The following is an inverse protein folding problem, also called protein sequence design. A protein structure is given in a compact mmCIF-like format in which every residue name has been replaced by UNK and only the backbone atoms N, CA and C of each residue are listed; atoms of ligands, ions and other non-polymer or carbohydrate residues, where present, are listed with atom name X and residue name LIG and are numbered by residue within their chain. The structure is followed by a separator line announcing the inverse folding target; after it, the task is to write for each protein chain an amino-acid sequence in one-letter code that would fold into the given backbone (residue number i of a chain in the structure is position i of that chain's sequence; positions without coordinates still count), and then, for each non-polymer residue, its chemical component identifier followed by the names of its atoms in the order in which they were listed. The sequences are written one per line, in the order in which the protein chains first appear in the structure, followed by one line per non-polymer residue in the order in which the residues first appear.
data_IF_836930520955
#
_entry.id   IF_836930520955
#
_cell.length_a   1.000
_cell.length_b   1.000
_cell.length_c   1.000
_cell.angle_alpha   90.00
_cell.angle_beta   90.00
_cell.angle_gamma   90.00
#
_symmetry.space_group_name_H-M   'P 1'
#
loop_
_entity.id
_entity.type
_entity.pdbx_description
1 polymer ?
#
# COMPACT_ATOMS: atom_id res chain seq x y z
N UNK A 1 5.67 -54.93 -8.12
CA UNK A 1 5.03 -53.68 -8.20
C UNK A 1 4.21 -53.43 -6.46
N UNK A 2 4.66 -52.67 -6.25
CA UNK A 2 3.77 -52.05 -4.74
C UNK A 2 4.64 -52.35 -3.51
N UNK A 3 5.52 -51.26 -2.86
CA UNK A 3 5.86 -51.26 -1.87
C UNK A 3 7.02 -49.68 -1.84
N UNK A 4 7.09 -48.70 -2.96
CA UNK A 4 7.83 -47.62 -2.74
C UNK A 4 7.46 -46.20 -2.54
N UNK A 5 6.03 -46.14 -2.14
CA UNK A 5 5.35 -44.62 -2.51
C UNK A 5 4.64 -43.76 -1.20
N UNK A 6 4.54 -44.53 -0.09
CA UNK A 6 3.73 -44.10 0.87
C UNK A 6 4.97 -43.32 2.01
N UNK A 7 6.39 -42.96 1.54
CA UNK A 7 7.25 -42.68 2.42
C UNK A 7 7.41 -41.03 1.82
N UNK A 8 7.25 -40.81 0.66
CA UNK A 8 7.27 -39.11 0.00
C UNK A 8 6.22 -38.66 0.14
N UNK A 9 4.90 -39.54 0.45
CA UNK A 9 3.59 -38.11 0.41
C UNK A 9 3.72 -37.69 1.94
N UNK A 10 4.17 -38.52 2.81
CA UNK A 10 4.61 -37.74 3.83
C UNK A 10 5.30 -36.44 4.46
N UNK A 11 6.60 -36.51 3.23
CA UNK A 11 7.28 -35.50 3.64
C UNK A 11 6.88 -34.40 2.41
N UNK A 12 6.35 -34.02 1.89
CA UNK A 12 5.47 -33.20 0.82
C UNK A 12 4.53 -32.42 1.52
N UNK A 13 3.50 -33.18 2.38
CA UNK A 13 2.86 -32.65 3.11
C UNK A 13 3.86 -31.66 4.18
N UNK A 14 4.38 -32.47 5.13
CA UNK A 14 4.99 -32.14 5.91
C UNK A 14 5.80 -30.31 5.64
N UNK A 15 6.49 -30.54 4.62
CA UNK A 15 6.61 -29.17 4.07
C UNK A 15 6.45 -27.94 3.86
N UNK A 16 5.04 -28.69 3.06
CA UNK A 16 3.84 -27.15 2.47
C UNK A 16 3.43 -26.32 4.06
N UNK A 17 3.07 -27.53 4.89
CA UNK A 17 2.39 -27.17 6.40
C UNK A 17 2.95 -26.33 7.42
N UNK A 18 4.08 -26.03 7.24
CA UNK A 18 5.02 -25.41 8.27
C UNK A 18 5.64 -24.28 8.08
N UNK A 19 5.13 -23.46 7.28
CA UNK A 19 5.79 -21.85 6.64
C UNK A 19 5.45 -21.41 7.84
N UNK A 20 5.89 -21.03 8.60
CA UNK A 20 6.42 -19.68 9.55
C UNK A 20 7.89 -20.16 9.56
N UNK A 21 8.61 -18.97 9.34
CA UNK A 21 10.21 -18.67 9.40
C UNK A 21 11.02 -20.10 9.34
N UNK A 22 11.03 -20.91 8.01
CA UNK A 22 12.81 -21.15 7.61
C UNK A 22 12.87 -21.00 6.22
N UNK A 23 13.98 -21.19 5.41
CA UNK A 23 14.46 -21.22 4.35
C UNK A 23 13.58 -22.93 4.07
N UNK A 24 12.48 -23.21 2.89
CA UNK A 24 12.14 -24.11 2.64
C UNK A 24 13.24 -24.31 1.39
N UNK A 25 13.74 -25.69 1.76
CA UNK A 25 14.61 -26.06 0.53
C UNK A 25 13.12 -26.26 -0.82
N UNK A 26 13.90 -26.17 -1.54
CA UNK A 26 13.51 -26.15 -3.13
C UNK A 26 12.04 -27.43 -3.08
N UNK A 27 11.33 -27.42 -3.49
CA UNK A 27 10.36 -28.64 -3.87
C UNK A 27 10.62 -29.13 -4.96
N UNK A 28 11.17 -30.70 -5.24
CA UNK A 28 11.54 -31.26 -6.34
C UNK A 28 9.75 -31.95 -6.70
N UNK A 29 9.61 -31.34 -8.06
CA UNK A 29 8.51 -32.16 -8.37
C UNK A 29 8.80 -33.43 -9.15
N UNK A 30 8.05 -34.60 -8.15
CA UNK A 30 8.10 -35.62 -8.74
C UNK A 30 7.40 -35.73 -10.34
N UNK A 31 7.95 -36.21 -11.08
CA UNK A 31 6.88 -36.37 -12.43
C UNK A 31 5.65 -37.60 -12.31
N UNK A 32 5.01 -37.16 -11.59
CA UNK A 32 3.71 -38.15 -11.57
C UNK A 32 2.80 -36.97 -11.18
N UNK A 33 1.90 -36.85 -12.78
CA UNK A 33 0.78 -36.14 -12.78
C UNK A 33 -0.33 -36.52 -11.96
N UNK A 34 -0.87 -37.74 -11.49
CA UNK A 34 -1.90 -38.32 -11.20
C UNK A 34 -2.18 -38.01 -9.55
N UNK A 35 -0.66 -37.75 -9.28
CA UNK A 35 -0.66 -37.03 -7.57
C UNK A 35 -1.89 -36.18 -7.56
N UNK A 36 -1.49 -34.84 -8.51
CA UNK A 36 -1.63 -33.61 -8.89
C UNK A 36 -3.18 -33.59 -8.78
N UNK A 37 -4.11 -34.23 -9.32
CA UNK A 37 -5.18 -34.66 -9.52
C UNK A 37 -6.37 -34.96 -8.74
N UNK A 38 -5.72 -35.57 -7.20
CA UNK A 38 -6.49 -35.88 -6.25
C UNK A 38 -6.48 -34.54 -5.53
N UNK A 39 -5.59 -33.50 -5.64
CA UNK A 39 -5.68 -32.49 -4.50
C UNK A 39 -6.88 -32.13 -4.59
N UNK A 40 -7.39 -31.66 -3.37
CA UNK A 40 -8.65 -30.14 -2.67
C UNK A 40 -8.31 -29.33 -3.13
N UNK A 41 -7.26 -28.74 -3.87
CA UNK A 41 -6.90 -27.33 -4.19
C UNK A 41 -6.60 -27.50 -6.04
N UNK A 42 -6.85 -26.15 -6.24
CA UNK A 42 -6.57 -26.15 -7.88
C UNK A 42 -4.59 -25.67 -7.81
N UNK A 43 -4.44 -26.56 -8.83
CA UNK A 43 -3.10 -26.67 -9.08
C UNK A 43 -2.49 -26.08 -10.85
N UNK A 44 -1.88 -25.11 -10.62
CA UNK A 44 -1.29 -25.02 -12.03
C UNK A 44 0.34 -24.54 -12.23
N UNK A 45 0.59 -25.93 -13.19
CA UNK A 45 1.82 -25.46 -13.54
C UNK A 45 2.15 -24.69 -14.59
N UNK A 46 2.87 -23.79 -14.99
CA UNK A 46 3.53 -22.75 -15.95
C UNK A 46 5.07 -22.79 -16.01
N UNK A 47 5.70 -22.66 -17.45
CA UNK A 47 6.94 -22.47 -17.81
C UNK A 47 7.72 -21.16 -17.40
N UNK A 48 8.91 -21.05 -17.44
CA UNK A 48 9.34 -19.42 -17.34
C UNK A 48 8.90 -18.16 -18.45
N UNK A 49 8.66 -18.81 -19.11
CA UNK A 49 7.30 -17.58 -19.90
C UNK A 49 6.47 -17.62 -19.61
N UNK A 50 5.63 -18.39 -18.53
CA UNK A 50 4.05 -18.24 -18.15
C UNK A 50 3.30 -19.16 -18.71
N UNK A 51 3.87 -20.30 -20.53
CA UNK A 51 2.93 -20.92 -20.56
C UNK A 51 2.12 -22.11 -19.46
N UNK A 52 1.15 -22.04 -19.41
CA UNK A 52 0.01 -23.28 -18.50
C UNK A 52 0.91 -24.87 -19.20
N UNK A 53 1.64 -25.49 -18.57
CA UNK A 53 2.36 -27.00 -18.41
C UNK A 53 0.93 -27.87 -18.32
N UNK A 54 0.40 -27.71 -17.11
CA UNK A 54 -0.47 -28.41 -16.97
C UNK A 54 -1.55 -27.67 -15.79
N UNK A 55 -2.71 -28.33 -15.62
CA UNK A 55 -4.07 -27.99 -14.97
C UNK A 55 -4.37 -29.18 -14.10
N UNK A 56 -4.48 -29.31 -12.54
CA UNK A 56 -4.96 -30.40 -12.00
C UNK A 56 -6.93 -29.95 -12.58
N UNK A 57 -7.59 -30.97 -12.21
CA UNK A 57 -8.83 -30.88 -12.08
C UNK A 57 -9.40 -30.23 -11.50
N UNK A 58 -9.16 -29.60 -10.24
CA UNK A 58 -9.60 -28.57 -9.39
C UNK A 58 -9.40 -26.94 -10.17
N UNK A 59 -8.31 -26.67 -10.53
CA UNK A 59 -7.91 -25.94 -11.23
C UNK A 59 -8.68 -25.79 -12.58
N UNK A 60 -9.03 -26.33 -13.40
CA UNK A 60 -9.93 -26.16 -14.14
C UNK A 60 -11.24 -25.37 -13.60
N UNK A 61 -12.05 -26.53 -13.31
CA UNK A 61 -13.28 -26.18 -12.58
C UNK A 61 -13.19 -24.24 -12.03
N UNK A 62 -11.75 -24.24 -11.52
CA UNK A 62 -12.13 -22.47 -11.47
C UNK A 62 -11.75 -22.00 -12.19
N UNK A 63 -10.69 -22.34 -13.16
CA UNK A 63 -10.37 -21.31 -14.44
C UNK A 63 -11.06 -21.50 -15.80
N UNK A 64 -11.59 -22.43 -15.86
CA UNK A 64 -12.31 -22.84 -17.47
C UNK A 64 -13.94 -23.48 -17.18
N UNK A 65 -14.71 -22.47 -15.97
CA UNK A 65 -16.44 -23.36 -15.94
C UNK A 65 -16.57 -23.97 -17.05
N UNK A 66 -16.33 -23.20 -18.29
CA UNK A 66 -17.57 -23.33 -19.42
C UNK A 66 -16.76 -24.69 -20.02
N UNK A 67 -15.45 -24.82 -20.24
CA UNK A 67 -14.51 -25.54 -20.93
C UNK A 67 -13.80 -26.55 -20.30
N UNK A 68 -14.75 -27.66 -19.59
CA UNK A 68 -14.10 -28.87 -18.97
C UNK A 68 -13.12 -30.15 -19.74
N UNK A 69 -13.17 -30.28 -21.13
CA UNK A 69 -12.20 -30.60 -21.86
C UNK A 69 -11.28 -29.97 -22.11
N UNK A 70 -10.96 -28.67 -22.26
CA UNK A 70 -9.56 -27.88 -22.77
C UNK A 70 -8.47 -28.47 -21.66
N UNK A 71 -7.29 -29.52 -22.49
CA UNK A 71 -6.19 -29.61 -21.13
C UNK A 71 -5.65 -28.16 -20.83
N UNK A 72 -5.94 -27.13 -21.13
CA UNK A 72 -5.09 -25.74 -20.56
C UNK A 72 -4.08 -25.29 -21.72
N UNK A 73 -3.46 -26.33 -22.36
CA UNK A 73 -2.06 -26.41 -23.41
C UNK A 73 -2.36 -25.30 -24.58
N UNK A 74 -1.61 -24.32 -24.34
CA UNK A 74 -1.84 -23.35 -24.80
C UNK A 74 -2.12 -21.77 -24.50
N UNK A 75 -2.36 -21.76 -23.48
CA UNK A 75 -2.57 -20.89 -22.79
C UNK A 75 -1.91 -20.46 -21.93
N UNK A 76 -1.77 -18.82 -21.58
CA UNK A 76 -0.76 -18.28 -20.53
C UNK A 76 -1.17 -18.35 -19.46
N UNK A 77 -0.45 -18.36 -18.49
CA UNK A 77 -0.87 -17.80 -17.01
C UNK A 77 -1.39 -16.11 -17.29
N UNK A 78 -0.81 -15.70 -17.92
CA UNK A 78 -1.53 -14.01 -17.91
C UNK A 78 -3.26 -14.39 -18.43
N UNK A 79 -3.61 -15.60 -19.20
CA UNK A 79 -4.90 -15.29 -19.96
C UNK A 79 -6.17 -15.83 -18.92
N UNK A 80 -5.71 -17.05 -17.85
CA UNK A 80 -6.28 -17.90 -17.38
C UNK A 80 -6.30 -17.50 -15.41
N UNK A 81 -5.26 -16.32 -15.31
CA UNK A 81 -4.98 -15.78 -13.91
C UNK A 81 -4.74 -14.57 -14.06
N UNK A 82 -3.64 -14.08 -13.95
CA UNK A 82 -3.44 -12.22 -14.02
C UNK A 82 -4.33 -11.40 -14.70
N UNK A 83 -5.10 -12.12 -15.92
CA UNK A 83 -6.60 -10.62 -16.55
C UNK A 83 -7.34 -11.03 -14.94
N UNK A 84 -7.80 -11.83 -13.83
CA UNK A 84 -8.75 -12.31 -13.43
C UNK A 84 -7.99 -11.56 -11.92
N UNK A 85 -7.32 -11.01 -11.78
CA UNK A 85 -6.76 -10.66 -10.54
C UNK A 85 -6.85 -9.22 -10.35
N UNK A 86 -7.50 -8.80 -11.15
CA UNK A 86 -7.71 -7.31 -11.41
C UNK A 86 -6.85 -6.13 -11.15
N UNK A 87 -6.90 -4.73 -11.46
CA UNK A 87 -5.54 -3.92 -11.36
C UNK A 87 -4.51 -4.21 -10.32
N UNK A 88 -5.02 -4.96 -9.32
CA UNK A 88 -3.71 -5.22 -7.98
C UNK A 88 -2.32 -6.03 -8.39
N UNK A 89 -2.56 -6.53 -9.46
CA UNK A 89 -0.79 -6.57 -9.48
C UNK A 89 -0.55 -5.91 -10.55
N UNK A 90 -1.35 -4.90 -10.97
CA UNK A 90 -0.63 -4.00 -11.94
C UNK A 90 0.09 -4.51 -13.17
N UNK A 91 -0.59 -5.34 -13.80
CA UNK A 91 -0.01 -5.81 -14.74
C UNK A 91 1.45 -6.50 -14.83
N UNK A 92 1.98 -6.77 -13.76
CA UNK A 92 3.08 -7.92 -13.16
C UNK A 92 2.62 -9.47 -13.36
N UNK A 93 3.35 -9.76 -14.24
CA UNK A 93 3.07 -11.33 -14.56
C UNK A 93 3.37 -12.21 -13.25
N UNK A 94 2.55 -13.13 -12.71
CA UNK A 94 2.37 -13.79 -11.46
C UNK A 94 3.92 -14.95 -11.29
N UNK A 95 4.15 -15.05 -12.95
CA UNK A 95 5.11 -16.53 -13.16
C UNK A 95 6.42 -15.71 -12.87
N UNK A 96 6.51 -14.56 -13.83
CA UNK A 96 7.90 -13.57 -13.46
C UNK A 96 8.20 -13.27 -11.93
N UNK A 97 7.11 -12.98 -11.02
CA UNK A 97 7.00 -12.37 -9.79
C UNK A 97 7.42 -13.74 -8.92
N UNK A 98 7.25 -14.40 -9.20
CA UNK A 98 7.77 -15.93 -8.67
C UNK A 98 9.26 -16.23 -8.87
N UNK A 99 9.02 -16.08 -10.38
CA UNK A 99 10.84 -16.73 -10.08
C UNK A 99 11.83 -15.64 -9.84
N UNK A 100 11.16 -14.65 -9.52
CA UNK A 100 12.46 -13.34 -8.57
C UNK A 100 12.46 -13.39 -7.62
N UNK A 101 11.30 -13.63 -6.84
CA UNK A 101 11.19 -14.30 -5.62
C UNK A 101 12.05 -15.13 -5.11
N UNK A 102 12.89 -15.00 -4.14
CA UNK A 102 13.34 -16.46 -3.21
C UNK A 102 12.51 -17.04 -2.52
N UNK A 103 11.04 -17.08 -3.34
CA UNK A 103 10.14 -17.52 -2.57
C UNK A 103 8.53 -17.66 -3.02
N UNK A 104 7.95 -18.04 -1.87
CA UNK A 104 6.08 -17.68 -2.22
C UNK A 104 6.08 -16.38 -2.92
N UNK A 105 5.31 -16.27 -3.43
CA UNK A 105 4.33 -14.82 -3.76
C UNK A 105 3.31 -14.59 -2.86
N UNK A 106 2.84 -13.46 -2.11
CA UNK A 106 2.02 -13.14 -1.58
C UNK A 106 0.60 -13.88 -1.68
N UNK A 107 -0.05 -14.36 -1.26
CA UNK A 107 -1.58 -14.96 -1.65
C UNK A 107 -2.48 -13.66 -2.08
N UNK A 108 -2.87 -13.82 -3.13
CA UNK A 108 -3.73 -12.72 -4.21
C UNK A 108 -5.11 -13.12 -4.72
N UNK A 109 -6.46 -12.43 -4.13
CA UNK A 109 -7.64 -12.71 -4.38
C UNK A 109 -7.81 -12.60 -6.00
N UNK A 110 -8.66 -13.62 -6.49
CA UNK A 110 -8.72 -13.75 -7.93
C UNK A 110 -10.44 -13.59 -7.65
N UNK A 111 -11.23 -12.92 -8.89
CA UNK A 111 -12.97 -13.03 -8.86
C UNK A 111 -13.05 -14.01 -10.02
N UNK A 112 -13.64 -15.06 -9.55
CA UNK A 112 -13.96 -15.45 -10.81
C UNK A 112 -16.01 -16.17 -11.13
N UNK A 113 -16.15 -16.14 -11.89
CA UNK A 113 -17.68 -16.13 -12.78
C UNK A 113 -17.54 -17.84 -12.40
N UNK A 114 -18.54 -18.10 -11.49
CA UNK A 114 -18.92 -19.77 -11.97
C UNK A 114 -20.43 -19.97 -12.18
N UNK A 115 -20.42 -20.19 -13.17
CA UNK A 115 -22.11 -20.20 -13.27
C UNK A 115 -23.55 -19.20 -12.63
N UNK A 116 -22.81 -17.94 -13.30
CA UNK A 116 -23.45 -16.86 -12.48
C UNK A 116 -23.32 -16.34 -11.21
N UNK A 117 -22.45 -17.12 -10.27
CA UNK A 117 -22.22 -17.24 -9.24
C UNK A 117 -20.68 -16.43 -8.77
N UNK A 118 -21.04 -15.33 -8.64
CA UNK A 118 -19.69 -14.52 -8.37
C UNK A 118 -18.71 -14.95 -6.94
N UNK A 119 -17.66 -16.00 -7.70
CA UNK A 119 -17.14 -16.36 -6.50
C UNK A 119 -15.66 -16.02 -6.58
N UNK A 120 -14.53 -16.35 -5.35
CA UNK A 120 -13.61 -15.98 -5.29
C UNK A 120 -12.23 -16.92 -5.18
N UNK A 121 -11.39 -16.98 -5.75
CA UNK A 121 -10.41 -17.79 -5.30
C UNK A 121 -9.54 -16.83 -4.96
N UNK A 122 -8.18 -17.88 -4.42
CA UNK A 122 -7.36 -17.04 -3.68
C UNK A 122 -6.09 -18.09 -4.48
N UNK A 123 -4.83 -16.91 -5.21
CA UNK A 123 -3.69 -17.67 -5.55
C UNK A 123 -2.47 -17.20 -4.58
N UNK A 124 -1.86 -17.90 -4.99
CA UNK A 124 -0.26 -18.49 -4.35
C UNK A 124 0.72 -18.64 -5.44
N UNK A 125 1.66 -18.24 -6.25
CA UNK A 125 2.69 -19.12 -6.57
C UNK A 125 4.12 -18.99 -5.84
N UNK A 126 4.72 -20.61 -6.43
CA UNK A 126 5.90 -20.48 -6.20
C UNK A 126 6.78 -21.21 -7.06
N UNK A 127 8.20 -20.69 -7.01
CA UNK A 127 9.12 -21.07 -8.18
C UNK A 127 9.60 -22.56 -8.02
N UNK A 128 9.54 -23.27 -8.94
CA UNK A 128 10.39 -24.99 -8.70
C UNK A 128 11.12 -25.02 -9.18
N UNK A 129 12.08 -25.61 -8.20
CA UNK A 129 13.38 -26.25 -8.27
C UNK A 129 13.13 -27.54 -9.84
N UNK A 130 13.36 -26.89 -10.62
CA UNK A 130 13.57 -28.08 -11.88
C UNK A 130 14.65 -27.36 -12.98
N UNK A 131 15.73 -28.21 -13.88
CA UNK A 131 16.58 -28.20 -14.71
C UNK A 131 16.19 -26.67 -15.78
N UNK A 132 14.65 -26.31 -16.10
CA UNK A 132 13.77 -25.45 -16.19
C UNK A 132 12.82 -24.56 -15.66
N UNK A 133 13.37 -23.17 -15.68
CA UNK A 133 12.54 -22.03 -14.77
C UNK A 133 11.15 -22.86 -14.54
N UNK A 134 10.42 -22.97 -13.58
CA UNK A 134 8.64 -23.16 -13.83
C UNK A 134 8.15 -22.59 -12.63
N UNK A 135 6.66 -22.57 -12.43
CA UNK A 135 6.21 -21.92 -11.46
C UNK A 135 4.64 -22.79 -11.47
N UNK A 136 4.45 -23.16 -9.90
CA UNK A 136 3.35 -23.89 -9.55
C UNK A 136 2.63 -22.90 -8.79
N UNK A 137 1.07 -23.03 -9.06
CA UNK A 137 0.07 -21.74 -8.65
C UNK A 137 -0.71 -22.82 -8.06
N UNK A 138 -1.11 -22.33 -6.80
CA UNK A 138 -1.67 -22.54 -5.96
C UNK A 138 -2.60 -21.90 -5.77
N UNK A 139 -4.49 -22.73 -6.06
CA UNK A 139 -5.60 -21.56 -6.05
C UNK A 139 -6.38 -22.45 -5.25
N UNK A 140 -6.33 -21.65 -4.18
CA UNK A 140 -7.76 -22.42 -3.02
C UNK A 140 -9.39 -21.45 -3.28
N UNK A 141 -10.08 -22.33 -3.28
CA UNK A 141 -11.65 -21.79 -3.89
C UNK A 141 -11.82 -20.94 -2.22
N UNK A 142 -12.42 -19.36 -2.28
CA UNK A 142 -12.97 -18.61 -1.89
C UNK A 142 -14.49 -19.22 -0.85
N UNK A 143 -15.02 -19.53 0.36
CA UNK A 143 -15.78 -20.07 0.51
C UNK A 143 -16.98 -19.21 0.48
N UNK A 144 -17.69 -18.96 -0.02
CA UNK A 144 -19.45 -17.76 -0.02
C UNK A 144 -19.46 -17.89 1.75
N UNK A 145 -19.26 -16.88 2.03
CA UNK A 145 -19.36 -16.79 4.00
C UNK A 145 -18.23 -16.89 4.54
N UNK A 146 -16.84 -17.33 3.97
CA UNK A 146 -15.61 -17.07 4.61
C UNK A 146 -15.46 -15.91 5.00
N UNK A 147 -16.40 -14.83 5.89
CA UNK A 147 -15.57 -13.94 6.76
C UNK A 147 -15.02 -14.72 7.52
N UNK A 148 -13.60 -15.55 7.68
CA UNK A 148 -12.51 -15.21 8.60
C UNK A 148 -12.34 -14.13 9.26
N UNK A 149 -12.78 -14.38 10.16
CA UNK A 149 -12.31 -13.20 11.57
C UNK A 149 -10.83 -13.53 11.72
N UNK A 150 -9.94 -12.94 10.24
CA UNK A 150 -8.96 -12.19 10.48
C UNK A 150 -8.25 -11.44 11.77
N UNK A 151 -7.90 -12.24 12.52
CA UNK A 151 -7.00 -11.30 13.42
C UNK A 151 -6.21 -10.01 12.64
N UNK A 152 -6.04 -10.07 11.58
CA UNK A 152 -5.75 -9.00 10.70
C UNK A 152 -6.36 -8.12 9.94
N UNK A 153 -8.12 -8.76 10.15
CA UNK A 153 -9.28 -7.59 9.58
C UNK A 153 -9.32 -6.48 10.79
N UNK A 154 -8.70 -6.39 11.75
CA UNK A 154 -9.34 -5.37 13.16
C UNK A 154 -8.38 -4.26 12.73
N UNK A 155 -7.41 -4.47 11.22
CA UNK A 155 -6.33 -3.26 10.72
C UNK A 155 -6.39 -2.97 9.73
N UNK A 156 -7.23 -3.59 8.80
CA UNK A 156 -7.60 -3.48 6.86
C UNK A 156 -8.39 -2.31 6.91
N UNK A 157 -8.20 -0.78 6.27
CA UNK A 157 -8.77 0.27 6.43
C UNK A 157 -9.91 -0.62 5.32
N UNK A 158 -11.46 0.42 5.36
CA UNK A 158 -12.29 0.42 4.46
C UNK A 158 -11.66 0.80 3.91
N UNK A 159 -12.38 0.16 2.10
CA UNK A 159 -12.27 0.91 0.69
C UNK A 159 -12.84 1.91 0.91
N UNK A 160 -12.63 3.23 0.01
CA UNK A 160 -13.23 4.33 0.19
C UNK A 160 -14.52 3.80 -0.46
N UNK A 161 -15.65 4.00 -0.67
CA UNK A 161 -16.81 3.19 -1.51
C UNK A 161 -17.49 1.99 -0.40
N UNK A 162 -17.39 1.94 0.45
CA UNK A 162 -17.53 0.67 1.43
C UNK A 162 -17.43 0.96 3.30
N UNK A 163 -16.75 2.55 3.14
CA UNK A 163 -16.75 2.90 4.89
C UNK A 163 -18.19 3.55 4.96
N UNK A 164 -18.17 3.51 6.73
CA UNK A 164 -19.65 4.28 7.32
C UNK A 164 -19.08 6.08 7.54
N UNK A 165 -17.88 5.83 7.37
CA UNK A 165 -17.02 7.32 7.85
C UNK A 165 -15.60 7.19 6.50
N UNK A 166 -15.26 8.47 5.99
CA UNK A 166 -14.62 8.56 5.69
C UNK A 166 -13.91 9.93 5.37
N UNK A 167 -12.46 9.65 5.92
CA UNK A 167 -11.67 11.40 6.15
C UNK A 167 -10.60 11.36 5.61
N UNK A 168 -10.61 12.69 5.20
CA UNK A 168 -9.08 12.86 4.46
C UNK A 168 -8.50 14.33 5.13
N UNK A 169 -7.42 13.83 5.06
CA UNK A 169 -6.63 14.79 6.54
C UNK A 169 -5.08 15.03 5.95
N UNK A 170 -4.81 14.82 4.11
CA UNK A 170 -3.91 14.89 3.84
C UNK A 170 -4.81 17.14 2.84
N UNK A 171 -3.82 17.71 2.86
CA UNK A 171 -4.75 18.88 2.50
C UNK A 171 -5.46 19.37 3.50
N UNK A 172 -6.80 20.14 2.61
CA UNK A 172 -7.61 20.81 4.31
C UNK A 172 -8.60 19.19 4.86
N UNK A 173 -9.16 19.58 6.15
CA UNK A 173 -9.45 18.21 6.56
C UNK A 173 -10.71 18.57 6.18
N UNK A 174 -11.58 17.06 5.67
CA UNK A 174 -12.72 16.52 4.86
C UNK A 174 -13.23 15.65 6.29
N UNK A 175 -14.60 15.30 5.58
CA UNK A 175 -15.18 14.15 6.29
C UNK A 175 -16.64 13.86 5.82
N UNK A 176 -17.00 12.73 5.53
CA UNK A 176 -17.72 12.28 5.04
C UNK A 176 -18.19 10.68 5.19
N UNK A 177 -19.41 10.87 6.51
CA UNK A 177 -20.61 9.89 6.99
C UNK A 177 -21.79 9.99 6.44
N UNK A 178 -22.16 8.65 6.72
CA UNK A 178 -23.55 7.99 6.36
C UNK A 178 -24.78 9.21 5.80
N UNK A 179 -24.63 10.41 6.16
CA UNK A 179 -25.75 11.54 5.87
C UNK A 179 -25.10 12.90 5.02
N UNK A 180 -23.44 11.90 4.89
CA UNK A 180 -22.99 12.47 3.75
C UNK A 180 -21.53 13.84 4.13
N UNK A 181 -21.37 14.92 3.46
CA UNK A 181 -20.31 15.52 4.25
C UNK A 181 -20.65 16.51 5.19
N UNK A 182 -19.48 16.42 6.18
CA UNK A 182 -19.95 16.89 7.52
C UNK A 182 -19.27 18.67 7.35
N UNK A 183 -19.81 19.34 7.87
CA UNK A 183 -19.87 21.20 7.31
C UNK A 183 -18.56 21.14 7.63
N UNK A 184 -17.64 22.26 6.75
CA UNK A 184 -16.22 22.60 6.84
C UNK A 184 -16.38 23.72 7.80
N UNK A 185 -17.71 24.41 8.09
CA UNK A 185 -17.57 25.61 9.73
C UNK A 185 -17.80 24.78 10.64
N UNK A 186 -18.46 23.72 10.67
CA UNK A 186 -18.21 23.27 11.83
C UNK A 186 -17.24 21.84 12.55
N UNK A 187 -16.52 21.78 11.23
CA UNK A 187 -14.87 21.45 11.62
C UNK A 187 -13.92 22.26 11.96
N UNK A 188 -13.90 23.74 11.78
CA UNK A 188 -13.42 24.88 12.55
C UNK A 188 -13.75 24.95 13.99
N UNK A 189 -14.81 24.39 14.64
CA UNK A 189 -15.06 24.60 16.06
C UNK A 189 -14.77 23.67 16.82
N UNK A 190 -14.52 23.88 18.03
CA UNK A 190 -13.79 22.89 19.01
C UNK A 190 -14.71 21.81 18.75
N UNK A 191 -15.63 20.94 18.55
CA UNK A 191 -16.04 20.10 18.61
C UNK A 191 -14.95 19.08 16.95
N UNK A 192 -14.69 19.83 15.72
CA UNK A 192 -14.27 19.72 15.04
C UNK A 192 -12.66 19.16 15.07
N UNK A 193 -11.96 20.18 16.08
CA UNK A 193 -11.12 20.51 16.68
C UNK A 193 -10.37 18.90 17.31
N UNK A 194 -11.33 18.45 18.24
CA UNK A 194 -11.47 17.77 18.70
C UNK A 194 -11.21 16.43 18.03
N UNK A 195 -11.57 16.15 16.86
CA UNK A 195 -11.70 15.07 15.86
C UNK A 195 -10.74 15.20 15.44
N UNK A 196 -10.29 16.06 14.61
CA UNK A 196 -9.06 16.37 13.84
C UNK A 196 -7.67 15.27 15.19
N UNK A 197 -7.94 16.21 16.17
CA UNK A 197 -6.91 15.40 17.14
C UNK A 197 -6.88 13.88 17.59
N UNK A 198 -8.42 13.55 17.85
CA UNK A 198 -8.41 12.04 17.85
C UNK A 198 -8.01 11.03 16.56
N UNK A 199 -8.45 11.99 15.76
CA UNK A 199 -8.13 11.42 14.17
C UNK A 199 -6.42 11.58 14.11
N UNK A 200 -5.69 12.45 14.50
CA UNK A 200 -3.91 12.28 14.57
C UNK A 200 -4.05 11.37 15.56
N UNK A 201 -4.34 11.15 16.44
CA UNK A 201 -3.89 10.01 17.77
C UNK A 201 -4.80 8.93 17.56
N UNK A 202 -5.50 8.37 16.54
CA UNK A 202 -5.97 6.80 15.78
C UNK A 202 -5.59 5.62 16.55
N UNK A 203 -4.50 5.90 16.51
CA UNK A 203 -3.24 4.53 17.10
C UNK A 203 -3.37 4.38 18.56
N UNK A 204 -4.04 4.90 19.24
CA UNK A 204 -3.75 5.08 20.89
C UNK A 204 -5.08 5.40 21.49
N UNK A 205 -5.52 5.17 22.74
CA UNK A 205 -5.70 5.69 23.85
C UNK A 205 -5.52 7.08 24.35
N UNK A 206 -5.64 7.93 24.60
CA UNK A 206 -5.33 9.42 24.95
C UNK A 206 -6.54 9.37 26.11
N UNK A 207 -5.46 9.90 27.10
CA UNK A 207 -5.77 10.25 28.51
C UNK A 207 -6.59 11.45 28.37
N UNK A 208 -7.92 12.05 29.02
CA UNK A 208 -8.73 13.10 29.19
C UNK A 208 -7.87 14.61 29.23
N UNK A 209 -6.91 13.78 30.10
CA UNK A 209 -5.76 15.14 31.01
C UNK A 209 -4.71 15.64 29.72
N UNK A 210 -4.69 14.85 28.71
CA UNK A 210 -3.49 15.03 27.27
C UNK A 210 -4.16 15.26 26.18
N UNK A 211 -5.76 15.13 25.94
CA UNK A 211 -6.80 15.83 25.33
C UNK A 211 -6.89 17.47 25.49
N UNK A 212 -7.39 17.37 27.19
CA UNK A 212 -7.76 18.71 27.76
C UNK A 212 -6.25 19.61 27.39
N UNK A 213 -5.42 19.36 27.52
CA UNK A 213 -3.86 20.02 27.42
C UNK A 213 -3.65 20.85 25.97
N UNK A 214 -3.90 19.63 25.46
CA UNK A 214 -3.28 19.99 23.34
C UNK A 214 -4.53 20.93 23.14
N UNK A 215 -6.03 20.43 23.76
CA UNK A 215 -7.00 21.42 23.09
C UNK A 215 -7.26 23.00 24.00
N UNK A 216 -6.94 22.82 25.00
CA UNK A 216 -7.26 23.75 25.72
C UNK A 216 -5.85 24.39 26.91
N UNK A 217 -4.88 24.53 26.60
CA UNK A 217 -4.00 24.48 27.66
C UNK A 217 -4.30 25.95 28.68
N UNK A 218 -4.88 26.76 28.61
CA UNK A 218 -5.62 27.75 29.47
C UNK A 218 -6.22 27.31 30.53
N UNK A 219 -7.17 26.38 30.15
CA UNK A 219 -8.35 26.09 31.28
C UNK A 219 -7.51 25.17 32.48
N UNK A 220 -8.06 25.53 33.41
CA UNK A 220 -8.03 24.57 34.52
C UNK A 220 -8.04 23.24 34.29
N UNK A 221 -8.05 22.39 35.17
CA UNK A 221 -7.92 20.40 35.11
C UNK A 221 -9.78 20.56 34.92
N UNK A 222 -10.12 20.66 36.15
CA UNK A 222 -11.53 20.60 35.94
C UNK A 222 -12.60 20.75 34.74
N UNK A 223 -12.24 22.47 34.28
CA UNK A 223 -12.50 22.81 33.34
C UNK A 223 -12.43 22.26 32.05
N UNK A 224 -11.02 22.08 31.89
CA UNK A 224 -10.86 20.85 30.34
C UNK A 224 -11.67 19.92 30.27
N UNK A 225 -11.55 18.85 31.51
CA UNK A 225 -12.34 17.77 31.36
C UNK A 225 -13.87 17.76 31.70
N UNK A 226 -14.74 19.09 31.71
CA UNK A 226 -15.63 19.31 31.50
C UNK A 226 -16.43 19.77 30.33
N UNK A 227 -15.37 20.68 29.43
CA UNK A 227 -15.12 20.94 28.47
C UNK A 227 -15.29 19.73 27.12
N UNK A 228 -14.91 18.67 27.37
CA UNK A 228 -13.87 17.50 26.83
C UNK A 228 -15.18 16.59 26.67
N UNK A 229 -15.85 16.40 27.98
CA UNK A 229 -16.72 15.58 27.82
C UNK A 229 -18.35 16.32 26.98
N UNK A 230 -18.17 17.07 27.21
CA UNK A 230 -19.88 17.65 26.25
C UNK A 230 -18.79 17.58 24.67
N UNK A 231 -17.67 18.41 24.33
CA UNK A 231 -17.49 18.46 22.94
C UNK A 231 -17.55 16.82 22.45
N UNK A 232 -17.08 15.35 23.40
CA UNK A 232 -17.32 13.95 23.01
C UNK A 232 -18.80 13.91 22.51
N UNK A 233 -19.75 14.52 23.92
CA UNK A 233 -21.08 14.44 23.42
C UNK A 233 -21.54 14.34 22.06
N UNK A 234 -20.85 16.06 21.64
CA UNK A 234 -21.61 16.87 20.40
C UNK A 234 -20.84 15.81 18.78
N UNK A 235 -19.41 15.80 19.25
CA UNK A 235 -18.77 15.08 18.29
C UNK A 235 -19.52 13.46 17.96
N UNK A 236 -19.95 13.03 18.78
CA UNK A 236 -20.64 11.37 19.05
C UNK A 236 -21.80 11.40 18.28
N UNK A 237 -22.76 12.47 18.52
CA UNK A 237 -24.11 13.29 17.48
C UNK A 237 -23.81 13.48 16.10
N UNK A 238 -22.57 14.10 16.48
CA UNK A 238 -22.67 14.43 14.36
C UNK A 238 -22.10 13.18 14.19
N UNK A 239 -21.42 12.31 14.26
CA UNK A 239 -20.63 10.94 13.53
C UNK A 239 -21.60 10.18 13.99
N UNK A 240 -22.59 10.19 14.88
CA UNK A 240 -23.17 8.42 14.81
C UNK A 240 -24.71 9.37 15.13
N UNK A 241 -25.44 9.92 14.62
CA UNK A 241 -27.06 10.90 14.55
C UNK A 241 -28.06 9.75 14.49
N UNK A 242 -27.79 8.48 14.04
CA UNK A 242 -28.54 7.37 14.39
C UNK A 242 -28.95 6.80 15.48
N UNK A 243 -27.72 6.46 16.01
CA UNK A 243 -27.46 6.40 17.63
C UNK A 243 -28.40 6.10 18.52
N UNK A 244 -28.84 4.91 19.07
CA UNK A 244 -30.13 4.78 19.83
C UNK A 244 -29.15 5.17 21.36
N UNK A 245 -30.36 6.18 21.96
CA UNK A 245 -30.27 6.54 23.58
C UNK A 245 -29.44 5.23 24.28
N UNK A 246 -28.23 5.71 24.78
CA UNK A 246 -27.86 4.23 25.37
C UNK A 246 -27.12 3.21 24.73
N UNK A 247 -27.19 3.01 23.50
CA UNK A 247 -26.05 2.41 22.94
C UNK A 247 -24.33 2.62 22.84
N UNK A 248 -23.59 1.96 23.16
CA UNK A 248 -22.10 2.06 23.02
C UNK A 248 -21.75 3.21 21.77
N UNK A 249 -20.58 3.94 22.08
CA UNK A 249 -19.85 4.49 20.55
C UNK A 249 -19.44 3.88 20.22
N UNK A 250 -19.44 4.11 18.24
CA UNK A 250 -18.60 3.03 17.91
C UNK A 250 -17.13 4.07 17.04
N UNK A 251 -17.76 5.31 17.27
CA UNK A 251 -15.68 6.14 16.65
C UNK A 251 -15.43 6.71 17.42
N UNK A 252 -16.05 7.25 18.92
CA UNK A 252 -15.37 7.91 19.65
C UNK A 252 -15.70 6.94 21.12
N UNK A 253 -14.79 6.04 21.85
CA UNK A 253 -15.06 4.92 22.64
C UNK A 253 -14.25 5.72 23.51
N UNK A 254 -14.95 5.41 24.82
CA UNK A 254 -14.31 5.89 26.61
C UNK A 254 -13.51 4.44 26.69
N UNK A 255 -12.39 4.74 27.10
CA UNK A 255 -11.56 3.84 27.60
C UNK A 255 -10.94 4.54 28.62
N UNK A 256 -10.41 3.80 30.29
CA UNK A 256 -10.19 3.48 30.79
C UNK A 256 -9.18 4.66 30.95
N UNK A 257 -9.74 6.04 31.59
CA UNK A 257 -8.99 7.17 31.89
C UNK A 257 -9.22 8.42 30.34
N UNK A 258 -9.77 7.80 29.32
CA UNK A 258 -9.73 8.64 28.38
C UNK A 258 -10.60 8.46 27.18
N UNK A 259 -10.19 8.22 26.02
CA UNK A 259 -10.78 8.25 24.73
C UNK A 259 -9.81 7.56 23.73
N UNK A 260 -10.82 6.94 22.73
CA UNK A 260 -9.61 6.35 21.32
C UNK A 260 -10.70 6.66 20.13
N UNK A 261 -10.42 7.10 19.35
CA UNK A 261 -10.76 6.86 18.09
C UNK A 261 -10.90 5.71 17.27
N UNK A 262 -11.96 4.36 17.34
CA UNK A 262 -11.94 3.23 16.64
C UNK A 262 -12.02 3.44 15.11
N UNK A 263 -10.92 3.42 14.41
CA UNK A 263 -10.91 2.69 12.79
C UNK A 263 -11.94 1.95 11.93
N UNK A 264 -12.32 0.90 12.94
CA UNK A 264 -13.32 -0.29 12.61
C UNK A 264 -14.15 0.40 11.44
N UNK A 265 -14.40 0.28 10.06
CA UNK A 265 -15.28 0.68 9.28
C UNK A 265 -15.00 2.55 8.81
N UNK A 266 -13.72 2.82 8.99
CA UNK A 266 -13.54 4.18 8.35
C UNK A 266 -12.64 3.91 7.73
N UNK A 267 -12.92 4.86 6.72
CA UNK A 267 -11.38 4.87 5.56
C UNK A 267 -10.81 6.13 6.02
N UNK A 268 -9.35 6.50 5.72
CA UNK A 268 -8.90 7.00 6.66
C UNK A 268 -7.45 7.59 5.49
N UNK A 269 -7.39 8.79 4.37
CA UNK A 269 -6.81 8.82 3.32
C UNK A 269 -4.98 8.47 4.02
N UNK A 270 -4.77 8.85 4.82
CA UNK A 270 -3.13 8.65 5.77
C UNK A 270 -3.14 7.28 5.89
N UNK A 271 -3.94 6.13 6.58
CA UNK A 271 -3.59 5.16 6.68
C UNK A 271 -3.67 4.27 5.41
N UNK A 272 -4.60 4.55 4.22
CA UNK A 272 -4.36 3.90 2.62
C UNK A 272 -2.75 4.41 2.48
N UNK A 273 -2.41 5.48 2.45
CA UNK A 273 -1.05 6.31 1.76
C UNK A 273 0.07 5.70 2.54
N UNK A 274 -0.47 5.20 3.87
CA UNK A 274 1.03 4.50 4.60
C UNK A 274 1.02 3.01 3.82
N UNK A 275 0.00 2.33 3.60
CA UNK A 275 -0.61 1.14 3.79
C UNK A 275 1.03 1.03 2.30
N UNK A 276 0.02 1.59 1.02
CA UNK A 276 0.89 1.75 -0.21
C UNK A 276 2.29 2.32 -0.38
N UNK A 277 2.21 3.09 0.55
CA UNK A 277 3.95 3.78 0.50
C UNK A 277 4.88 2.43 0.78
N UNK A 278 4.45 1.75 1.98
CA UNK A 278 5.22 0.67 2.52
C UNK A 278 5.47 -0.43 1.26
N UNK A 279 4.38 -0.75 0.91
CA UNK A 279 4.19 -1.98 0.18
C UNK A 279 4.86 -1.55 -1.59
N UNK A 280 5.06 -0.03 -1.90
CA UNK A 280 5.66 0.22 -2.90
C UNK A 280 7.17 0.22 -2.32
N UNK A 281 7.94 1.09 -1.24
CA UNK A 281 8.90 1.21 -0.99
C UNK A 281 9.58 -0.66 -0.91
N UNK A 282 8.44 -1.25 -0.15
CA UNK A 282 9.04 -2.70 -0.08
C UNK A 282 9.61 -3.18 -1.37
N UNK A 283 8.78 -3.48 -2.18
CA UNK A 283 8.43 -3.46 -4.03
C UNK A 283 10.08 -3.20 -4.44
N UNK A 284 9.93 -1.91 -4.70
CA UNK A 284 11.30 -1.17 -5.08
C UNK A 284 12.56 -1.58 -4.16
N UNK A 285 12.84 -1.46 -3.05
CA UNK A 285 13.82 -2.23 -2.66
C UNK A 285 14.31 -3.60 -3.18
N UNK A 286 13.32 -4.55 -3.61
CA UNK A 286 13.70 -5.57 -3.77
C UNK A 286 13.46 -5.40 -5.51
N UNK A 287 13.99 -4.74 -6.34
CA UNK A 287 14.03 -4.54 -7.33
C UNK A 287 12.76 -4.67 -7.96
N UNK A 288 11.40 -5.21 -7.36
CA UNK A 288 10.18 -5.20 -8.43
C UNK A 288 9.73 -4.23 -8.48
N UNK A 289 10.27 -3.23 -9.64
CA UNK A 289 9.94 -1.92 -10.35
C UNK A 289 8.27 -1.58 -10.74
N UNK A 290 8.13 -2.96 -11.39
CA UNK A 290 6.30 -2.54 -11.95
C UNK A 290 5.34 -2.66 -10.56
N UNK A 291 5.58 -3.31 -10.03
CA UNK A 291 4.88 -3.47 -8.59
C UNK A 291 5.03 -2.20 -7.37
N UNK A 292 6.38 -1.63 -7.54
CA UNK A 292 6.65 -0.63 -6.73
C UNK A 292 5.85 0.71 -7.35
N UNK A 293 5.74 0.94 -8.74
CA UNK A 293 5.61 2.01 -9.41
C UNK A 293 3.93 2.27 -9.08
N UNK A 294 3.24 0.94 -9.34
CA UNK A 294 1.90 0.93 -9.01
C UNK A 294 1.85 1.25 -7.58
N UNK A 295 2.24 0.88 -6.39
CA UNK A 295 1.87 1.18 -5.09
C UNK A 295 1.73 2.37 -4.76
N UNK A 296 3.42 3.08 -5.49
CA UNK A 296 3.62 4.75 -5.13
C UNK A 296 2.89 5.21 -6.01
N UNK A 297 2.62 4.86 -6.64
CA UNK A 297 1.18 6.01 -8.16
C UNK A 297 -0.12 6.22 -6.76
N UNK A 298 -0.64 5.00 -6.38
CA UNK A 298 -1.46 5.07 -5.44
C UNK A 298 -1.70 5.60 -4.08
N UNK A 299 -0.51 5.62 -3.43
CA UNK A 299 0.27 6.39 -2.78
C UNK A 299 -0.12 7.76 -3.02
N UNK A 300 0.57 8.10 -3.99
CA UNK A 300 0.87 9.54 -4.59
C UNK A 300 -0.85 9.84 -4.76
N UNK A 301 -1.50 9.15 -5.28
CA UNK A 301 -3.01 9.62 -5.70
C UNK A 301 -3.91 10.17 -4.77
N UNK A 302 -3.83 9.97 -3.17
CA UNK A 302 -4.47 10.13 -2.17
C UNK A 302 -3.33 11.35 -1.30
N UNK A 303 -2.08 10.94 -1.72
CA UNK A 303 -1.51 12.77 -1.28
C UNK A 303 -1.79 13.71 -1.78
N UNK A 304 -2.87 14.55 -1.26
CA UNK A 304 -3.01 15.75 -1.91
C UNK A 304 -1.97 17.20 -1.36
N UNK A 305 -1.28 17.00 -0.36
CA UNK A 305 -0.57 17.74 0.85
C UNK A 305 0.24 17.72 2.08
N UNK A 306 0.64 18.50 2.71
CA UNK A 306 0.75 18.23 4.04
C UNK A 306 -0.53 17.90 5.26
N UNK A 307 -0.04 17.06 6.07
CA UNK A 307 -1.36 17.03 6.74
C UNK A 307 -1.73 17.97 7.45
N UNK A 308 -3.56 17.77 7.88
CA UNK A 308 -3.95 18.95 7.88
C UNK A 308 -2.96 20.40 7.62
N UNK A 309 -3.11 20.89 6.51
CA UNK A 309 -2.92 21.93 6.11
C UNK A 309 -3.12 23.33 6.48
N UNK A 310 -4.64 23.63 6.56
CA UNK A 310 -5.42 24.19 7.66
C UNK A 310 -4.93 25.12 8.40
N UNK A 311 -4.37 23.82 9.61
CA UNK A 311 -4.44 23.93 11.07
C UNK A 311 -2.54 23.69 11.02
N UNK A 312 -1.78 24.95 10.42
CA UNK A 312 -0.27 24.78 10.35
C UNK A 312 0.31 25.04 11.67
N UNK A 313 -0.22 25.70 12.36
CA UNK A 313 0.60 26.36 13.93
C UNK A 313 -0.05 25.21 14.90
N UNK A 314 -0.60 23.99 14.58
CA UNK A 314 -1.32 22.87 15.71
C UNK A 314 -0.08 22.02 16.35
N UNK A 315 0.75 21.93 17.53
CA UNK A 315 1.69 21.44 17.75
C UNK A 315 1.35 20.11 17.95
N UNK A 316 0.44 19.62 18.03
CA UNK A 316 -0.19 18.21 18.12
C UNK A 316 -0.15 17.33 16.97
N UNK A 317 -0.02 18.03 15.64
CA UNK A 317 -0.02 17.60 15.14
C UNK A 317 1.21 17.78 14.11
N UNK A 318 2.06 18.32 14.78
CA UNK A 318 3.34 18.36 13.91
C UNK A 318 4.69 17.45 13.95
N UNK A 319 4.39 16.50 14.79
CA UNK A 319 5.20 15.34 14.57
C UNK A 319 4.68 14.29 13.72
N UNK A 320 3.27 13.95 13.55
CA UNK A 320 2.41 13.30 12.12
C UNK A 320 3.18 14.15 11.06
N UNK A 321 2.54 15.53 11.21
CA UNK A 321 3.19 15.70 9.60
C UNK A 321 4.53 15.89 9.44
N UNK A 322 5.39 16.15 10.15
CA UNK A 322 6.63 16.00 9.21
C UNK A 322 6.88 14.54 9.18
N UNK A 323 6.37 13.18 9.91
CA UNK A 323 6.60 11.73 9.53
C UNK A 323 5.85 11.52 8.11
N UNK A 324 4.90 12.51 8.34
CA UNK A 324 4.16 11.57 6.76
C UNK A 324 4.81 12.26 5.51
N UNK A 325 5.55 13.58 6.02
CA UNK A 325 6.41 14.90 4.90
C UNK A 325 7.45 13.65 4.26
N UNK A 326 7.92 13.19 5.63
CA UNK A 326 9.48 12.58 5.21
C UNK A 326 8.93 11.02 4.17
N UNK A 327 7.94 10.43 4.32
CA UNK A 327 7.44 9.27 3.77
C UNK A 327 6.87 9.84 2.25
N UNK A 328 6.12 10.70 2.39
CA UNK A 328 6.13 11.84 1.13
C UNK A 328 7.06 11.53 -0.14
N UNK A 329 8.21 12.05 0.64
CA UNK A 329 9.33 12.67 0.00
C UNK A 329 9.89 11.33 -0.60
N UNK A 330 10.15 10.35 0.23
CA UNK A 330 10.54 9.20 -0.01
C UNK A 330 9.85 8.23 -1.28
N UNK A 331 8.67 8.27 -1.29
CA UNK A 331 7.89 7.99 -1.62
C UNK A 331 8.29 8.71 -3.13
N UNK A 332 8.05 9.56 -3.60
CA UNK A 332 8.15 10.40 -4.92
C UNK A 332 10.11 10.23 -5.48
N UNK A 333 10.55 10.37 -4.07
CA UNK A 333 12.18 10.17 -4.81
C UNK A 333 11.97 8.50 -5.64
N UNK A 334 11.51 7.48 -4.81
CA UNK A 334 11.63 6.34 -5.33
C UNK A 334 10.91 6.14 -6.78
N UNK A 335 9.91 6.94 -6.61
CA UNK A 335 8.43 6.66 -7.94
C UNK A 335 9.69 7.65 -9.23
N UNK A 336 10.29 8.94 -8.83
CA UNK A 336 11.11 9.75 -9.93
C UNK A 336 12.21 8.61 -10.36
N UNK A 337 12.69 7.90 -9.62
CA UNK A 337 14.03 6.87 -9.85
C UNK A 337 13.62 5.78 -10.88
N UNK A 338 12.32 5.01 -10.75
CA UNK A 338 11.28 4.18 -11.78
C UNK A 338 11.18 4.75 -12.81
N UNK A 339 10.85 6.22 -12.52
CA UNK A 339 10.06 6.76 -14.00
C UNK A 339 11.68 7.02 -14.67
N UNK A 340 12.84 7.43 -14.30
CA UNK A 340 13.67 8.13 -15.00
C UNK A 340 14.22 6.68 -15.57
N UNK A 341 14.85 5.65 -14.82
CA UNK A 341 15.17 3.91 -15.36
C UNK A 341 14.28 3.34 -16.69
N UNK A 342 12.94 4.12 -16.47
CA UNK A 342 11.91 3.04 -17.39
C UNK A 342 11.88 4.30 -18.57
N UNK A 343 12.50 5.45 -18.42
CA UNK A 343 12.65 6.68 -19.96
C UNK A 343 11.72 7.30 -19.28
N UNK A 344 11.04 7.56 -18.43
CA UNK A 344 9.32 8.18 -18.56
C UNK A 344 10.03 9.86 -17.93
N UNK A 345 10.49 10.41 -18.53
CA UNK A 345 11.34 11.21 -18.15
C UNK A 345 10.07 12.75 -18.04
N UNK A 346 9.14 12.87 -18.82
CA UNK A 346 8.15 14.20 -18.03
C UNK A 346 7.31 13.69 -16.64
N UNK A 347 7.31 12.43 -16.52
CA UNK A 347 6.48 11.96 -15.16
C UNK A 347 7.58 12.07 -14.48
N UNK A 348 8.98 11.76 -14.22
CA UNK A 348 10.14 11.95 -13.81
C UNK A 348 10.17 13.35 -13.04
N UNK A 349 10.31 14.22 -14.24
CA UNK A 349 10.09 16.02 -13.78
C UNK A 349 8.95 16.29 -12.81
N UNK A 350 7.88 15.38 -12.85
CA UNK A 350 6.34 16.24 -11.97
C UNK A 350 6.69 15.95 -10.50
N UNK A 351 7.56 14.27 -10.40
CA UNK A 351 7.56 13.74 -8.80
C UNK A 351 8.82 15.00 -8.35
N UNK A 352 9.64 14.87 -9.09
CA UNK A 352 10.72 15.31 -8.88
C UNK A 352 10.78 17.02 -8.30
N UNK A 353 9.67 17.75 -9.34
CA UNK A 353 9.53 19.02 -8.85
C UNK A 353 8.78 19.03 -7.41
N UNK A 354 8.04 18.37 -7.65
CA UNK A 354 7.07 18.00 -6.30
C UNK A 354 7.95 18.03 -4.41
N UNK A 355 8.96 17.30 -5.27
CA UNK A 355 9.89 16.54 -4.08
C UNK A 355 10.94 18.03 -3.58
N UNK A 356 11.06 18.43 -4.99
CA UNK A 356 12.23 19.54 -4.55
C UNK A 356 11.50 20.69 -4.10
N UNK A 357 10.20 20.65 -3.95
CA UNK A 357 9.40 21.55 -3.29
C UNK A 357 9.30 21.65 -2.02
N UNK A 358 9.26 20.11 -1.38
CA UNK A 358 9.46 19.58 0.19
C UNK A 358 10.87 19.39 0.54
N UNK A 359 11.65 19.50 -0.19
CA UNK A 359 13.25 19.45 0.24
C UNK A 359 14.03 20.35 -0.26
N UNK A 360 14.18 21.65 -0.44
CA UNK A 360 14.46 22.70 -1.00
C UNK A 360 15.70 23.00 -1.10
N UNK A 361 16.71 22.49 0.36
CA UNK A 361 17.69 22.38 0.72
C UNK A 361 18.73 21.14 0.64
N UNK A 362 17.79 20.12 0.54
CA UNK A 362 18.35 18.52 0.06
C UNK A 362 19.77 18.67 -1.32
N UNK A 363 20.39 18.38 -0.89
CA UNK A 363 21.56 18.52 -2.41
C UNK A 363 21.08 17.24 -3.03
N UNK A 364 20.73 16.12 -2.80
CA UNK A 364 20.63 14.91 -3.74
C UNK A 364 19.24 15.19 -4.52
N UNK A 365 18.70 15.90 -3.76
CA UNK A 365 16.97 15.84 -4.94
C UNK A 365 17.15 17.23 -5.43
N UNK A 366 17.95 18.20 -5.74
CA UNK A 366 18.52 19.25 -6.76
C UNK A 366 19.06 18.56 -7.57
N UNK A 367 20.45 17.85 -7.28
CA UNK A 367 21.22 16.85 -8.09
C UNK A 367 20.09 15.72 -9.37
N UNK A 368 18.98 15.18 -8.34
CA UNK A 368 17.98 14.24 -9.33
C UNK A 368 17.44 15.49 -9.88
N UNK A 369 16.98 16.59 -9.65
CA UNK A 369 15.93 17.49 -10.27
C UNK A 369 16.71 17.89 -11.63
N UNK A 370 18.24 18.37 -11.70
CA UNK A 370 18.82 18.90 -12.60
C UNK A 370 19.13 17.31 -13.53
N UNK A 371 19.45 16.36 -13.19
CA UNK A 371 19.67 14.92 -13.79
C UNK A 371 18.51 14.63 -14.98
N UNK A 372 17.24 14.85 -14.68
CA UNK A 372 16.01 14.72 -15.16
C UNK A 372 15.86 16.17 -16.00
N UNK A 373 16.55 17.55 -15.60
CA UNK A 373 16.35 17.73 -16.89
C UNK A 373 17.33 18.28 -18.31
N UNK A 374 18.11 17.78 -17.60
CA UNK A 374 19.54 17.72 -18.31
C UNK A 374 19.46 16.09 -19.32
N UNK A 375 18.66 15.57 -18.96
CA UNK A 375 18.39 13.86 -19.60
C UNK A 375 17.32 14.41 -20.60
N UNK A 376 16.43 15.39 -20.28
CA UNK A 376 15.21 15.79 -20.74
C UNK A 376 15.51 16.80 -21.99
N UNK A 377 16.66 17.05 -22.35
CA UNK A 377 17.72 18.17 -22.94
C UNK A 377 17.35 19.38 -22.54
N UNK A 378 16.63 19.70 -21.48
CA UNK A 378 16.18 20.88 -20.83
C UNK A 378 17.26 22.09 -20.09
N UNK A 379 18.88 21.97 -20.76
CA UNK A 379 19.87 22.67 -19.97
C UNK A 379 19.37 23.93 -19.88
N UNK A 380 18.65 25.22 -20.15
CA UNK A 380 18.04 25.98 -19.77
C UNK A 380 17.59 26.17 -18.48
N UNK A 381 16.60 25.14 -18.22
CA UNK A 381 15.83 24.89 -17.11
C UNK A 381 16.70 24.71 -15.83
N UNK A 382 17.85 23.15 -16.32
CA UNK A 382 18.38 23.30 -15.36
C UNK A 382 19.57 24.44 -14.77
N UNK A 383 20.10 24.97 -15.51
CA UNK A 383 20.78 26.76 -15.31
C UNK A 383 20.43 27.11 -14.48
N UNK A 384 18.94 27.63 -15.03
CA UNK A 384 18.18 28.51 -14.01
C UNK A 384 17.68 28.00 -12.41
N UNK A 385 17.87 26.43 -12.62
CA UNK A 385 17.10 25.64 -11.07
C UNK A 385 18.62 25.89 -10.44
N UNK A 386 19.60 24.93 -10.85
CA UNK A 386 21.19 25.51 -10.45
C UNK A 386 21.68 26.28 -9.71
N UNK A 387 20.98 27.96 -10.66
CA UNK A 387 21.45 29.07 -10.02
C UNK A 387 20.63 29.63 -9.20
N UNK A 388 19.33 29.48 -9.17
CA UNK A 388 18.27 29.18 -7.66
C UNK A 388 18.80 28.58 -6.40
N UNK A 389 19.32 27.83 -6.76
CA UNK A 389 19.39 26.60 -5.70
C UNK A 389 21.32 27.46 -4.92
N UNK A 390 21.69 27.39 -5.93
CA UNK A 390 23.28 28.31 -5.28
C UNK A 390 22.78 29.59 -4.40
N UNK A 391 22.11 30.21 -4.91
CA UNK A 391 21.89 31.34 -4.24
C UNK A 391 20.83 30.99 -3.14
N UNK A 392 20.40 30.32 -2.87
CA UNK A 392 19.67 29.70 -1.43
C UNK A 392 20.57 29.11 -0.67
N UNK A 393 21.57 28.36 -1.30
CA UNK A 393 22.30 27.79 -0.50
C UNK A 393 23.37 28.86 0.39
N UNK A 394 23.74 30.12 -0.32
CA UNK A 394 24.94 31.16 -0.24
C UNK A 394 23.95 31.82 1.04
N UNK A 395 22.69 32.36 0.70
CA UNK A 395 21.68 33.20 1.25
C UNK A 395 21.55 32.62 3.10
N UNK A 396 21.21 31.03 2.82
CA UNK A 396 20.86 30.32 4.03
C UNK A 396 22.02 30.00 5.55
N UNK A 397 23.37 29.23 4.42
CA UNK A 397 24.41 28.58 5.37
C UNK A 397 25.62 29.03 4.56
N UNK A 398 25.40 29.99 3.59
CA UNK A 398 27.03 30.89 3.34
C UNK A 398 27.99 30.07 2.94
N UNK A 399 27.58 29.32 2.26
CA UNK A 399 28.09 28.44 1.05
C UNK A 399 27.92 27.86 -0.02
N UNK A 400 28.49 27.80 -0.71
CA UNK A 400 28.07 27.00 -2.12
C UNK A 400 27.71 25.89 -2.21
N UNK A 401 26.42 24.86 -3.11
CA UNK A 401 26.54 23.68 -2.92
C UNK A 401 28.13 23.06 -3.55
N UNK A 402 27.98 21.39 -3.30
CA UNK A 402 29.17 21.12 -3.07
C UNK A 402 29.77 20.29 -4.50
N UNK A 403 28.87 20.43 -4.93
CA UNK A 403 28.76 19.92 -6.71
C UNK A 403 28.39 20.80 -7.84
N UNK A 404 29.12 20.81 -9.03
CA UNK A 404 28.99 21.94 -10.19
C UNK A 404 27.99 21.08 -11.28
N UNK A 405 27.02 22.43 -11.90
CA UNK A 405 26.44 21.65 -13.43
C UNK A 405 27.09 21.39 -14.17
N UNK A 406 28.43 21.99 -14.19
CA UNK A 406 29.21 21.53 -15.60
C UNK A 406 29.55 19.80 -15.49
N UNK A 407 29.78 19.57 -13.80
CA UNK A 407 30.35 18.36 -13.71
C UNK A 407 29.14 17.26 -13.94
N UNK A 408 27.95 17.57 -13.93
CA UNK A 408 26.72 16.23 -13.90
C UNK A 408 26.45 16.05 -15.18
N UNK A 409 26.87 17.35 -16.07
CA UNK A 409 26.51 17.47 -17.76
C UNK A 409 28.04 16.55 -18.11
N UNK A 410 29.32 16.63 -17.86
CA UNK A 410 30.23 15.60 -18.19
C UNK A 410 29.86 14.21 -17.95
N UNK A 411 29.07 14.04 -16.59
CA UNK A 411 29.07 12.78 -16.41
C UNK A 411 27.83 12.20 -17.13
N UNK A 412 27.07 12.51 -17.59
CA UNK A 412 25.53 12.46 -18.21
C UNK A 412 26.14 11.93 -19.71
N UNK A 413 27.04 12.65 -20.20
CA UNK A 413 27.61 12.34 -21.69
C UNK A 413 28.62 11.75 -21.66
N UNK A 414 29.08 10.97 -20.45
CA UNK A 414 30.06 10.22 -19.92
C UNK A 414 30.14 9.68 -19.41
N UNK A 415 28.60 8.55 -19.48
CA UNK A 415 28.70 7.52 -18.79
C UNK A 415 29.89 6.50 -18.42
N UNK A 416 30.61 6.49 -17.57
CA UNK A 416 31.18 5.64 -17.12
C UNK A 416 30.58 3.73 -17.25
N UNK A 417 31.64 3.25 -18.19
CA UNK A 417 31.35 1.96 -18.20
C UNK A 417 31.44 1.19 -17.52
#
# INVERSE_FOLDING_TARGET
LGEVQAADTAGFERGYWRGRGSLLAPVRVVDSPLLFERFLYGLALADGEGRILYLNRKARQLLMPHDHSARGLGWTCCDLICERLGPLIGGACLTRLALQAEGETPEVRMDIDVDRLQAAAWVTAFPVDSDEPRVLFHLRPGRTGDRRRRVSDRLSPAAPGSADLQIQTFGDFQAEGAQGPLDSEWLEQRPGQLFKYLVCERRRTVTSDRIAEALWPEAGVDDGKNRLRHYVHVLREKLEPERANRSPARFVVARRGGYVFETQGVWIDTDEFEREARAGLAAHAQGCEGAASLHLADALRVYRGPFLSEDPYVDWALEERERLGELAARVLRAQAQICIASGRLDAAADHVRRLADMEPFDTDVQKLFLEVCLRRGRRSEAFRRYSFFRKRMLDAFGHEPDFALAEMEHELSHPSS
#
